data_IF_865713668050
#
_entry.id   IF_865713668050
#
_cell.length_a   1.000
_cell.length_b   1.000
_cell.length_c   1.000
_cell.angle_alpha   90.00
_cell.angle_beta   90.00
_cell.angle_gamma   90.00
#
_symmetry.space_group_name_H-M   'P 1'
#
loop_
_entity.id
_entity.type
_entity.pdbx_description
1 polymer ?
#
# COMPACT_ATOMS: atom_id res chain seq x y z
N UNK A 1 -53.66 -7.27 18.89
CA UNK A 1 -55.30 -8.05 20.03
C UNK A 1 -54.11 -9.33 19.96
N UNK A 2 -54.22 -9.22 20.79
CA UNK A 2 -52.89 -11.16 21.63
C UNK A 2 -51.76 -11.38 21.22
N UNK A 3 -50.93 -11.44 22.36
CA UNK A 3 -51.21 -11.41 23.49
C UNK A 3 -49.39 -12.00 24.03
N UNK A 4 -49.36 -11.85 25.23
CA UNK A 4 -48.24 -11.91 26.00
C UNK A 4 -48.22 -12.87 26.90
N UNK A 5 -47.22 -13.71 26.42
CA UNK A 5 -46.95 -15.18 27.46
C UNK A 5 -45.16 -14.96 27.85
N UNK A 6 -45.29 -14.66 29.33
CA UNK A 6 -44.21 -14.59 30.28
C UNK A 6 -44.23 -15.64 30.61
N UNK A 7 -42.64 -16.49 30.68
CA UNK A 7 -42.98 -17.67 31.31
C UNK A 7 -41.64 -17.52 32.02
N UNK A 8 -41.87 -17.52 34.15
CA UNK A 8 -40.84 -17.02 34.87
C UNK A 8 -40.37 -18.76 35.19
N UNK A 9 -39.30 -19.26 35.31
CA UNK A 9 -38.62 -19.99 36.22
C UNK A 9 -37.19 -20.02 36.56
N UNK A 10 -37.03 -19.70 38.04
CA UNK A 10 -36.65 -19.74 39.13
C UNK A 10 -35.52 -20.87 39.36
N UNK A 11 -34.30 -20.43 39.57
CA UNK A 11 -33.27 -20.82 40.76
C UNK A 11 -32.50 -22.36 40.58
N UNK A 12 -31.53 -21.94 40.78
CA UNK A 12 -30.30 -23.35 40.38
C UNK A 12 -28.99 -22.56 40.62
N UNK A 13 -28.68 -22.40 42.11
CA UNK A 13 -27.57 -21.53 42.66
C UNK A 13 -26.33 -23.15 42.67
N UNK A 14 -25.73 -23.22 42.30
CA UNK A 14 -24.47 -24.62 42.59
C UNK A 14 -22.85 -23.33 42.35
N UNK A 15 -22.85 -23.26 43.56
CA UNK A 15 -21.20 -22.97 44.23
C UNK A 15 -20.14 -24.03 43.68
N UNK A 16 -19.20 -24.08 43.12
CA UNK A 16 -18.22 -25.13 42.82
C UNK A 16 -16.95 -24.05 43.10
N UNK A 17 -16.27 -24.16 44.09
CA UNK A 17 -15.24 -23.65 44.49
C UNK A 17 -14.58 -24.42 44.29
N UNK A 18 -13.95 -24.25 42.86
CA UNK A 18 -12.03 -24.84 42.53
C UNK A 18 -11.20 -23.95 42.87
N UNK A 19 -10.89 -24.44 43.67
CA UNK A 19 -9.19 -24.40 44.13
C UNK A 19 -7.98 -24.73 43.11
N UNK A 20 -7.92 -23.07 42.26
CA UNK A 20 -6.49 -23.47 40.99
C UNK A 20 -5.30 -23.00 42.35
N UNK A 21 -4.44 -23.75 42.23
CA UNK A 21 -3.12 -23.96 42.30
C UNK A 21 -2.56 -23.73 41.45
N UNK A 22 -2.04 -22.49 40.84
CA UNK A 22 -1.09 -21.82 40.12
C UNK A 22 0.22 -22.16 40.09
N UNK A 23 0.93 -22.72 39.99
CA UNK A 23 2.26 -22.65 39.84
C UNK A 23 3.25 -21.62 38.76
N UNK A 24 3.20 -20.47 39.29
CA UNK A 24 3.62 -19.51 38.87
C UNK A 24 5.29 -19.78 39.04
N UNK A 25 5.84 -20.53 37.44
CA UNK A 25 7.13 -20.59 36.83
C UNK A 25 7.55 -19.32 36.20
N UNK A 26 8.21 -18.23 37.09
CA UNK A 26 8.50 -17.23 36.46
C UNK A 26 10.21 -17.68 35.81
N UNK A 27 9.60 -17.92 34.40
CA UNK A 27 10.66 -17.60 33.53
C UNK A 27 11.36 -16.84 33.91
N UNK A 28 12.60 -15.74 34.10
CA UNK A 28 13.45 -14.60 33.93
C UNK A 28 14.37 -15.01 32.68
N UNK A 29 13.41 -15.17 31.84
CA UNK A 29 14.18 -14.68 30.29
C UNK A 29 14.55 -12.90 30.59
N UNK A 30 15.46 -12.95 30.81
CA UNK A 30 16.26 -11.88 29.73
C UNK A 30 15.60 -11.54 28.19
N UNK A 31 14.54 -10.54 27.80
CA UNK A 31 14.35 -10.68 26.42
C UNK A 31 15.84 -10.23 26.04
N UNK A 32 16.67 -10.78 25.19
CA UNK A 32 17.68 -9.97 24.18
C UNK A 32 17.39 -9.75 23.14
N UNK A 33 16.78 -8.38 22.56
CA UNK A 33 16.44 -7.74 21.32
C UNK A 33 16.71 -8.85 20.43
N UNK A 34 16.36 -9.46 19.51
CA UNK A 34 16.58 -10.04 18.00
C UNK A 34 17.56 -9.06 17.55
N UNK A 35 18.65 -9.18 16.88
CA UNK A 35 19.12 -8.48 15.63
C UNK A 35 18.33 -7.64 15.18
N UNK A 36 18.36 -6.58 14.76
CA UNK A 36 17.47 -5.97 13.84
C UNK A 36 18.47 -5.46 12.54
N UNK A 37 18.53 -7.09 11.96
CA UNK A 37 19.12 -6.59 10.58
C UNK A 37 18.49 -5.72 9.74
N UNK A 38 18.47 -4.74 10.33
CA UNK A 38 17.87 -3.19 8.98
C UNK A 38 18.95 -3.99 7.65
N UNK A 39 17.70 -4.44 6.69
CA UNK A 39 18.49 -4.68 5.25
C UNK A 39 18.71 -3.31 5.07
N UNK A 40 19.86 -2.78 5.28
CA UNK A 40 20.59 -2.03 4.45
C UNK A 40 20.58 -1.42 2.87
N UNK A 41 19.98 -2.62 2.82
CA UNK A 41 20.16 -2.67 0.59
C UNK A 41 19.48 -1.75 0.24
N UNK A 42 18.10 -1.80 0.59
CA UNK A 42 16.96 -0.23 -0.16
C UNK A 42 17.31 0.80 0.32
N UNK A 43 17.38 1.18 1.33
CA UNK A 43 17.54 2.51 2.07
C UNK A 43 18.35 3.75 1.21
N UNK A 44 19.34 3.14 0.29
CA UNK A 44 19.80 4.20 -0.39
C UNK A 44 19.42 4.37 -2.02
N UNK A 45 18.70 3.26 -2.58
CA UNK A 45 18.44 3.04 -3.94
C UNK A 45 17.89 4.39 -4.18
N UNK A 46 16.98 5.15 -3.82
CA UNK A 46 16.04 6.61 -3.85
C UNK A 46 16.94 7.56 -2.94
N UNK A 47 18.27 7.78 -2.41
CA UNK A 47 18.69 8.97 -2.21
C UNK A 47 18.75 9.76 -2.90
N UNK A 48 18.01 11.17 -2.27
CA UNK A 48 17.84 12.08 -2.84
C UNK A 48 16.24 12.37 -3.66
N UNK A 49 15.54 11.40 -4.16
CA UNK A 49 15.10 11.62 -4.82
C UNK A 49 13.53 11.52 -3.66
N UNK A 50 12.75 12.41 -4.05
CA UNK A 50 11.04 12.61 -3.19
C UNK A 50 10.37 12.42 -3.91
N UNK A 51 8.80 11.78 -3.65
CA UNK A 51 7.93 11.25 -4.78
C UNK A 51 7.20 12.72 -4.84
N UNK A 52 6.94 13.96 -3.51
CA UNK A 52 5.80 14.80 -3.86
C UNK A 52 6.75 15.34 -4.93
N UNK A 53 8.05 15.78 -4.89
CA UNK A 53 8.72 16.52 -5.69
C UNK A 53 8.61 16.33 -7.31
N UNK A 54 8.70 14.83 -7.32
CA UNK A 54 8.73 14.57 -9.08
C UNK A 54 7.28 14.70 -8.89
N UNK A 55 5.89 13.96 -8.19
CA UNK A 55 4.75 14.79 -8.50
C UNK A 55 4.42 15.64 -8.71
N UNK A 56 4.93 16.97 -8.45
CA UNK A 56 4.68 18.32 -8.57
C UNK A 56 5.12 18.39 -9.77
N UNK A 57 6.22 18.35 -9.84
CA UNK A 57 7.41 18.61 -11.37
C UNK A 57 6.61 17.54 -12.50
N UNK A 58 6.02 16.69 -12.64
CA UNK A 58 5.20 15.93 -13.73
C UNK A 58 3.67 16.68 -13.70
N UNK A 59 2.91 16.79 -12.95
CA UNK A 59 1.97 17.38 -12.90
C UNK A 59 1.56 18.69 -13.12
N UNK A 60 2.75 19.68 -13.14
CA UNK A 60 3.23 20.66 -13.42
C UNK A 60 1.74 21.21 -14.52
N UNK A 61 1.27 22.78 -14.41
CA UNK A 61 0.44 23.12 -15.44
C UNK A 61 -0.91 22.48 -15.83
N UNK A 62 -1.27 21.19 -15.35
CA UNK A 62 -2.21 20.40 -15.73
C UNK A 62 -3.27 20.54 -15.05
N UNK A 63 -3.32 21.19 -13.68
CA UNK A 63 -4.92 21.16 -12.87
C UNK A 63 -4.34 20.55 -11.73
N UNK A 64 -3.35 19.89 -11.57
CA UNK A 64 -3.54 19.11 -10.40
C UNK A 64 -2.94 19.90 -9.03
N UNK A 65 -3.70 19.92 -8.02
CA UNK A 65 -3.42 20.38 -6.49
C UNK A 65 -1.71 20.10 -5.95
N UNK A 66 -1.43 20.77 -5.64
CA UNK A 66 0.03 20.06 -4.75
C UNK A 66 0.13 19.25 -4.61
N UNK A 67 1.12 18.34 -4.37
CA UNK A 67 1.10 16.82 -3.95
C UNK A 67 1.54 16.87 -2.61
N UNK A 68 0.41 15.79 -1.75
CA UNK A 68 0.41 16.07 -0.64
C UNK A 68 1.36 14.05 -0.14
N UNK A 69 1.77 14.11 1.30
CA UNK A 69 2.18 13.46 1.69
C UNK A 69 1.60 12.80 2.93
N UNK A 70 0.51 12.02 2.98
CA UNK A 70 -0.02 11.56 4.33
C UNK A 70 0.49 10.28 5.14
N UNK A 71 1.65 9.92 5.08
CA UNK A 71 2.39 8.78 5.40
C UNK A 71 4.14 9.50 6.17
N UNK A 72 4.85 8.23 6.85
CA UNK A 72 6.02 8.81 6.87
C UNK A 72 7.20 7.80 5.42
N UNK A 73 6.04 7.52 4.70
CA UNK A 73 6.83 6.79 3.61
C UNK A 73 7.12 7.90 2.11
N UNK A 74 8.11 7.53 1.70
CA UNK A 74 8.44 8.79 0.51
C UNK A 74 7.54 8.31 -0.50
N UNK A 75 6.04 8.58 -0.38
CA UNK A 75 5.19 8.69 -1.56
C UNK A 75 3.94 10.01 -1.25
N UNK A 76 3.36 10.11 -2.14
CA UNK A 76 2.68 11.76 -2.56
C UNK A 76 1.59 10.88 -4.04
N UNK A 77 0.51 11.88 -3.22
CA UNK A 77 -0.69 12.23 -4.16
C UNK A 77 -1.30 13.33 -4.65
N UNK A 78 -1.51 13.67 -5.47
CA UNK A 78 -1.86 14.88 -6.22
C UNK A 78 -3.34 14.79 -6.76
N UNK A 79 -4.20 15.35 -6.53
CA UNK A 79 -5.65 15.40 -7.18
C UNK A 79 -5.44 16.30 -8.04
N UNK A 80 -6.61 16.05 -8.68
CA UNK A 80 -6.94 16.98 -10.15
C UNK A 80 -8.55 16.56 -9.92
N UNK A 81 -9.34 17.91 -9.66
CA UNK A 81 -10.66 18.37 -9.40
C UNK A 81 -11.31 18.11 -10.55
N UNK A 82 -12.42 17.14 -10.78
CA UNK A 82 -13.14 16.29 -11.48
C UNK A 82 -12.43 15.71 -12.25
N UNK A 83 -11.07 14.71 -12.50
CA UNK A 83 -10.48 14.10 -12.78
C UNK A 83 -10.20 12.56 -11.94
N UNK A 84 -9.47 12.92 -11.17
CA UNK A 84 -9.22 12.11 -10.26
C UNK A 84 -7.96 12.30 -9.57
N UNK A 85 -7.24 11.47 -9.34
CA UNK A 85 -5.54 11.26 -8.48
C UNK A 85 -4.56 10.35 -9.53
N UNK A 86 -3.21 11.17 -9.13
CA UNK A 86 -2.33 10.46 -9.37
C UNK A 86 -1.72 9.94 -7.94
N UNK A 87 -1.08 8.92 -7.69
CA UNK A 87 -0.30 8.44 -6.66
C UNK A 87 1.14 7.94 -6.90
N UNK A 88 2.15 8.41 -6.41
CA UNK A 88 3.75 7.89 -6.98
C UNK A 88 4.20 7.27 -5.49
N UNK A 89 4.56 6.45 -4.97
CA UNK A 89 5.55 5.81 -4.34
C UNK A 89 6.84 5.44 -4.82
N UNK A 90 8.26 5.55 -4.03
CA UNK A 90 9.16 5.20 -4.23
C UNK A 90 9.84 4.20 -2.86
N UNK A 91 9.39 3.14 -3.33
CA UNK A 91 9.27 1.91 -2.01
C UNK A 91 10.82 1.08 -2.14
N UNK A 92 11.52 1.38 -1.21
CA UNK A 92 13.03 0.79 -1.36
C UNK A 92 12.63 -0.42 -0.42
N UNK A 93 11.76 -1.53 -0.22
CA UNK A 93 11.55 -2.57 0.84
C UNK A 93 10.95 -3.79 0.25
N UNK A 94 10.38 -3.12 -0.99
CA UNK A 94 9.28 -4.03 -1.84
C UNK A 94 9.45 -4.12 -3.51
N UNK A 95 10.04 -4.86 -4.24
CA UNK A 95 9.78 -5.51 -5.17
C UNK A 95 8.72 -5.76 -6.11
N UNK A 96 8.67 -6.19 -7.36
CA UNK A 96 7.77 -6.69 -8.40
C UNK A 96 7.21 -7.87 -7.34
N UNK A 97 7.77 -8.79 -7.11
CA UNK A 97 7.30 -10.00 -6.30
C UNK A 97 6.21 -9.64 -5.07
N UNK A 98 6.59 -8.74 -4.21
CA UNK A 98 5.49 -8.55 -3.60
C UNK A 98 4.26 -7.77 -4.34
N UNK A 99 4.36 -7.20 -5.01
CA UNK A 99 3.54 -6.51 -5.80
C UNK A 99 2.27 -7.35 -6.06
N UNK A 100 3.31 -8.69 -7.11
CA UNK A 100 2.60 -10.07 -7.49
C UNK A 100 1.37 -10.49 -6.72
N UNK A 101 2.00 -10.77 -5.61
CA UNK A 101 1.24 -11.17 -3.97
C UNK A 101 0.70 -10.31 -3.96
N UNK A 102 0.29 -8.93 -3.55
CA UNK A 102 -0.39 -8.24 -2.97
C UNK A 102 -1.76 -8.04 -3.64
N UNK A 103 -1.52 -8.31 -5.31
CA UNK A 103 -2.47 -7.86 -6.25
C UNK A 103 -2.62 -8.96 -6.86
N UNK A 104 -4.35 -8.75 -7.20
CA UNK A 104 -4.92 -10.06 -8.38
C UNK A 104 -5.21 -9.50 -9.55
N UNK A 105 -4.89 -10.67 -10.77
CA UNK A 105 -4.92 -9.81 -11.93
C UNK A 105 -3.84 -9.43 -12.75
N UNK A 106 -2.50 -9.55 -11.94
CA UNK A 106 -1.42 -8.97 -12.06
C UNK A 106 -0.73 -9.28 -13.79
N UNK A 107 -0.71 -8.45 -14.24
CA UNK A 107 0.28 -8.48 -15.88
C UNK A 107 1.52 -7.68 -15.75
N UNK A 108 2.34 -8.79 -16.52
CA UNK A 108 4.05 -8.49 -16.79
C UNK A 108 3.77 -7.42 -18.04
N UNK A 109 4.71 -6.67 -17.68
CA UNK A 109 4.34 -5.51 -19.03
C UNK A 109 6.27 -5.09 -18.62
N UNK A 110 6.25 -3.70 -19.35
CA UNK A 110 7.27 -2.91 -19.58
C UNK A 110 7.07 -1.18 -19.57
N UNK A 111 8.04 -0.74 -19.19
CA UNK A 111 7.72 0.72 -19.40
C UNK A 111 9.25 1.22 -19.89
N UNK A 112 9.32 1.84 -21.32
CA UNK A 112 10.90 2.51 -21.47
C UNK A 112 11.82 1.11 -22.02
N UNK A 113 11.28 0.00 -21.55
CA UNK A 113 12.41 -1.16 -21.21
C UNK A 113 12.84 -1.89 -20.27
N UNK A 114 12.15 -1.07 -18.99
CA UNK A 114 12.16 -1.55 -17.87
C UNK A 114 11.49 -2.49 -17.54
N UNK A 115 11.33 -3.39 -16.52
CA UNK A 115 10.05 -4.60 -16.21
C UNK A 115 8.72 -3.95 -15.22
N UNK A 116 8.04 -4.10 -15.76
CA UNK A 116 7.03 -3.34 -14.90
C UNK A 116 6.13 -4.84 -14.63
N UNK A 117 5.21 -4.38 -13.80
CA UNK A 117 3.81 -5.14 -13.58
C UNK A 117 2.80 -4.44 -13.76
N UNK A 118 1.35 -4.66 -13.93
CA UNK A 118 0.19 -3.72 -13.98
C UNK A 118 -1.19 -4.60 -13.20
N UNK A 119 -1.58 -4.30 -12.46
CA UNK A 119 -3.05 -4.66 -11.49
C UNK A 119 -4.12 -3.12 -11.81
N UNK A 120 -5.13 -3.87 -11.65
CA UNK A 120 -6.72 -2.86 -11.68
C UNK A 120 -6.53 -2.88 -10.14
N UNK A 121 -6.72 -1.97 -9.62
CA UNK A 121 -7.25 -1.87 -8.22
C UNK A 121 -8.67 -1.94 -7.58
N UNK A 122 -8.91 -2.35 -7.01
CA UNK A 122 -10.75 -2.64 -6.02
C UNK A 122 -11.45 -1.17 -6.29
N UNK A 123 -10.69 -0.52 -6.18
CA UNK A 123 -11.27 0.90 -6.57
C UNK A 123 -12.22 1.38 -8.10
N UNK A 124 -11.29 0.72 -8.74
CA UNK A 124 -11.32 0.90 -10.12
C UNK A 124 -9.94 1.92 -10.92
N UNK A 125 -9.21 2.22 -10.18
CA UNK A 125 -8.18 2.82 -10.80
C UNK A 125 -6.88 1.78 -10.68
N UNK A 126 -5.82 2.06 -11.49
CA UNK A 126 -5.21 1.39 -12.09
C UNK A 126 -3.21 1.50 -11.26
N UNK A 127 -2.87 0.25 -10.79
CA UNK A 127 -1.50 0.74 -10.17
C UNK A 127 -0.33 -0.12 -11.35
N UNK A 128 0.43 0.13 -11.53
CA UNK A 128 1.49 0.36 -11.81
C UNK A 128 3.11 0.43 -11.08
N UNK A 129 3.60 -0.90 -11.04
CA UNK A 129 5.01 -0.97 -10.44
C UNK A 129 5.93 -0.78 -11.04
N UNK A 130 7.26 -0.53 -11.41
CA UNK A 130 8.13 -0.33 -11.98
C UNK A 130 9.11 -0.85 -10.64
N UNK A 131 10.31 -2.10 -11.36
CA UNK A 131 11.19 -2.72 -10.85
C UNK A 131 12.49 -1.19 -10.71
N UNK A 132 13.02 -0.97 -9.91
CA UNK A 132 14.43 -0.77 -9.44
C UNK A 132 15.63 -1.59 -9.00
N UNK A 133 15.22 -2.63 -8.24
CA UNK A 133 15.96 -3.83 -8.04
C UNK A 133 15.23 -4.74 -7.72
N UNK A 134 15.49 -5.93 -6.94
CA UNK A 134 15.18 -6.73 -6.69
C UNK A 134 14.05 -6.61 -5.44
N UNK A 135 14.58 -6.17 -4.82
CA UNK A 135 13.35 -5.48 -3.59
C UNK A 135 13.06 -3.98 -3.54
N UNK A 136 13.16 -3.18 -4.61
CA UNK A 136 12.81 -1.85 -4.75
C UNK A 136 11.66 -2.05 -5.92
N UNK A 137 10.92 -1.16 -5.71
CA UNK A 137 9.96 -0.68 -7.22
C UNK A 137 9.74 1.01 -6.62
N UNK A 138 9.06 1.22 -7.88
CA UNK A 138 7.95 2.60 -8.36
C UNK A 138 6.91 2.22 -8.36
N UNK A 139 5.85 2.81 -7.26
CA UNK A 139 4.64 2.76 -7.75
C UNK A 139 4.27 3.77 -8.28
N UNK A 140 3.43 3.65 -9.37
CA UNK A 140 2.35 4.38 -9.78
C UNK A 140 0.97 4.07 -9.85
N UNK A 141 -0.06 5.09 -9.41
CA UNK A 141 -1.58 4.65 -9.02
C UNK A 141 -2.23 5.96 -10.33
N UNK A 142 -3.04 5.76 -11.17
CA UNK A 142 -4.17 6.45 -11.16
C UNK A 142 -5.05 5.75 -10.83
N UNK A 143 -6.18 7.04 -10.24
CA UNK A 143 -8.01 6.78 -9.78
C UNK A 143 -8.25 7.96 -10.22
N UNK A 144 -9.48 7.69 -10.97
CA UNK A 144 -10.64 8.58 -11.70
C UNK A 144 -11.83 8.62 -10.78
N UNK A 145 -12.39 9.94 -11.10
CA UNK A 145 -13.54 10.34 -10.19
C UNK A 145 -14.53 9.69 -10.96
N UNK A 146 -14.45 9.25 -12.06
CA UNK A 146 -15.68 8.52 -13.05
C UNK A 146 -15.64 7.20 -12.73
N UNK A 147 -16.09 6.17 -12.27
CA UNK A 147 -16.04 4.36 -12.03
C UNK A 147 -16.12 4.05 -13.89
N UNK A 148 -17.36 4.67 -14.83
CA UNK A 148 -17.18 4.58 -16.06
C UNK A 148 -15.86 4.44 -17.08
N UNK A 149 -14.88 5.82 -16.20
CA UNK A 149 -13.85 5.58 -16.97
C UNK A 149 -12.85 4.53 -16.53
N UNK A 150 -12.63 3.82 -15.74
CA UNK A 150 -12.06 2.74 -15.44
C UNK A 150 -11.18 1.72 -16.04
N UNK A 151 -11.82 2.05 -17.60
CA UNK A 151 -10.92 1.71 -18.39
C UNK A 151 -9.70 2.37 -19.21
N UNK A 152 -9.44 3.56 -18.97
CA UNK A 152 -8.74 4.68 -19.30
C UNK A 152 -7.81 4.82 -17.45
N UNK A 153 -8.07 4.28 -16.52
CA UNK A 153 -6.85 4.30 -15.28
C UNK A 153 -5.98 3.78 -15.60
N UNK A 154 -5.61 2.38 -16.30
CA UNK A 154 -4.66 1.80 -16.90
C UNK A 154 -3.56 2.93 -17.68
N UNK A 155 -3.82 3.15 -19.12
CA UNK A 155 -3.31 4.37 -20.10
C UNK A 155 -3.05 5.42 -19.67
N UNK A 156 -3.56 6.08 -18.30
CA UNK A 156 -3.33 7.33 -17.76
C UNK A 156 -1.61 7.10 -17.01
N UNK A 157 -1.78 5.77 -15.83
CA UNK A 157 -0.82 5.26 -15.42
C UNK A 157 0.28 5.04 -16.06
N UNK A 158 -0.17 4.18 -17.20
CA UNK A 158 1.43 3.90 -18.21
C UNK A 158 1.78 5.20 -18.53
N UNK A 159 1.27 6.34 -19.52
CA UNK A 159 1.55 7.59 -19.41
C UNK A 159 2.65 8.38 -18.44
N UNK A 160 1.90 8.17 -17.22
CA UNK A 160 3.07 8.63 -16.11
C UNK A 160 3.43 8.04 -15.94
N UNK A 161 3.89 6.84 -15.70
CA UNK A 161 5.02 5.83 -15.43
C UNK A 161 6.49 5.84 -16.43
N UNK A 162 5.68 6.28 -18.02
CA UNK A 162 6.59 6.49 -18.85
C UNK A 162 7.57 8.17 -18.70
N UNK A 163 6.88 8.46 -17.64
CA UNK A 163 7.52 9.77 -17.45
C UNK A 163 8.03 10.30 -16.57
N UNK A 164 8.15 9.00 -15.44
CA UNK A 164 8.57 8.64 -14.28
C UNK A 164 9.41 8.40 -14.68
N UNK A 165 9.88 7.25 -15.58
CA UNK A 165 10.95 6.13 -15.65
C UNK A 165 12.35 6.61 -15.94
N UNK A 166 12.44 7.49 -16.43
CA UNK A 166 13.57 8.36 -17.33
C UNK A 166 14.18 8.95 -15.58
N UNK A 167 13.56 9.24 -14.83
CA UNK A 167 13.88 9.76 -13.67
C UNK A 167 14.26 9.28 -12.59
N UNK A 168 14.61 7.69 -12.85
CA UNK A 168 14.87 6.91 -11.38
C UNK A 168 16.04 6.20 -11.47
N UNK A 169 16.41 5.58 -10.84
CA UNK A 169 18.23 5.40 -10.93
C UNK A 169 18.16 4.16 -12.20
N UNK A 170 19.45 3.70 -12.29
CA UNK A 170 19.21 2.98 -13.26
C UNK A 170 19.05 1.34 -12.40
N UNK A 171 18.40 0.56 -13.13
CA UNK A 171 18.05 -0.92 -12.23
C UNK A 171 20.10 -1.36 -12.54
#
# INVERSE_FOLDING_TARGET
MSTIRIIKTVAGLVCFAAAATGCTSTVAGTASPAPTTASTAGADVFNGLNACRLLDQLTAGQGFDPGENKSARNQCVAVKPGWGSFALALDPEQGLSEFATANTGVVNTSINGRNAMQAQTTTGGCALALEVTEHARVLVIATLSDTADGIQACPDARTFAEKVEPLLPAG
#
